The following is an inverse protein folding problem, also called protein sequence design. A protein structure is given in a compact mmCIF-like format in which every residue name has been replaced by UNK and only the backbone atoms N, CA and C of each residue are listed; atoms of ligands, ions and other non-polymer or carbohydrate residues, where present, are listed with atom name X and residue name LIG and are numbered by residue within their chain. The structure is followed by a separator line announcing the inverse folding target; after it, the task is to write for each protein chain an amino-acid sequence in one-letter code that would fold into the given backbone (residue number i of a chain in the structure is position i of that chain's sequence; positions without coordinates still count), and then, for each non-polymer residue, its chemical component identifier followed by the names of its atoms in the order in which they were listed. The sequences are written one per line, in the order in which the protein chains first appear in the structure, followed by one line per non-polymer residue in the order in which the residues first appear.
data_IF_795057417675
#
_entry.id   IF_795057417675
#
_cell.length_a   1.000
_cell.length_b   1.000
_cell.length_c   1.000
_cell.angle_alpha   90.00
_cell.angle_beta   90.00
_cell.angle_gamma   90.00
#
_symmetry.space_group_name_H-M   'P 1'
#
loop_
_entity.id
_entity.type
_entity.pdbx_description
1 polymer ?
#
# COMPACT_ATOMS: atom_id res chain seq x y z
N UNK A 1 -24.75 41.66 3.30
CA UNK A 1 -25.15 40.32 3.52
C UNK A 1 -24.93 39.23 2.17
N UNK A 2 -25.12 39.35 1.05
CA UNK A 2 -24.38 38.11 0.23
C UNK A 2 -23.41 38.19 -0.54
N UNK A 3 -22.58 39.09 -0.80
CA UNK A 3 -21.34 39.29 -1.29
C UNK A 3 -19.97 38.02 -0.19
N UNK A 4 -20.21 38.16 1.33
CA UNK A 4 -19.27 37.12 1.79
C UNK A 4 -19.93 35.61 1.60
N UNK A 5 -21.21 35.60 1.02
CA UNK A 5 -21.19 33.86 0.90
C UNK A 5 -20.82 33.35 -0.49
N UNK A 6 -20.99 34.21 -1.40
CA UNK A 6 -19.98 34.08 -2.92
C UNK A 6 -18.49 33.82 -2.59
N UNK A 7 -17.83 34.64 -2.32
CA UNK A 7 -16.56 34.32 -1.55
C UNK A 7 -15.90 33.20 -1.01
N UNK A 8 -17.30 32.73 0.04
CA UNK A 8 -17.06 31.56 0.98
C UNK A 8 -16.89 29.94 -0.51
N UNK A 9 -18.06 30.21 -1.01
CA UNK A 9 -18.20 29.48 -2.11
C UNK A 9 -17.44 29.00 -3.35
N UNK A 10 -16.21 29.92 -3.71
CA UNK A 10 -15.77 30.61 -4.38
C UNK A 10 -13.71 29.70 -3.53
N UNK A 11 -13.71 30.50 -2.37
CA UNK A 11 -12.70 29.74 -2.03
C UNK A 11 -12.83 28.35 -1.55
N UNK A 12 -14.29 27.80 -0.82
CA UNK A 12 -14.70 26.11 -1.30
C UNK A 12 -13.76 25.59 -2.63
N UNK A 13 -14.46 25.85 -3.48
CA UNK A 13 -14.58 25.47 -4.89
C UNK A 13 -12.33 25.43 -5.23
N UNK A 14 -11.85 26.39 -5.19
CA UNK A 14 -10.38 26.40 -5.50
C UNK A 14 -9.94 25.69 -4.55
N UNK A 15 -9.91 25.81 -3.39
CA UNK A 15 -9.44 24.58 -2.32
C UNK A 15 -9.78 22.76 -2.33
N UNK A 16 -10.96 22.97 -3.12
CA UNK A 16 -11.57 21.30 -3.44
C UNK A 16 -10.29 21.31 -4.82
N UNK A 17 -10.42 21.85 -5.77
CA UNK A 17 -9.17 21.74 -7.20
C UNK A 17 -7.89 21.49 -6.40
N UNK A 18 -7.40 22.33 -5.98
CA UNK A 18 -6.03 22.14 -5.28
C UNK A 18 -5.88 20.65 -4.62
N UNK A 19 -6.69 20.37 -3.87
CA UNK A 19 -6.97 18.71 -3.08
C UNK A 19 -6.20 18.02 -4.41
N UNK A 20 -7.37 18.06 -5.28
CA UNK A 20 -7.45 17.24 -6.58
C UNK A 20 -6.20 16.97 -7.16
N UNK A 21 -6.07 18.45 -7.58
CA UNK A 21 -4.77 18.32 -8.57
C UNK A 21 -3.83 17.48 -7.38
N UNK A 22 -3.27 17.68 -6.69
CA UNK A 22 -2.41 17.04 -5.95
C UNK A 22 -2.49 15.75 -5.94
N UNK A 23 -3.70 15.11 -5.73
CA UNK A 23 -3.91 13.88 -5.12
C UNK A 23 -3.47 13.35 -6.57
N UNK A 24 -3.92 13.71 -7.99
CA UNK A 24 -3.33 13.34 -9.42
C UNK A 24 -2.01 13.91 -9.25
N UNK A 25 -1.36 14.55 -8.73
CA UNK A 25 0.00 14.55 -9.12
C UNK A 25 0.77 13.46 -8.14
N UNK A 26 0.40 13.35 -7.27
CA UNK A 26 1.33 12.65 -6.00
C UNK A 26 0.71 10.97 -6.25
N UNK A 27 -0.31 10.48 -6.66
CA UNK A 27 -0.65 9.29 -6.39
C UNK A 27 -1.85 9.35 -5.21
N UNK A 28 -2.23 10.08 -4.92
CA UNK A 28 -3.00 10.22 -3.48
C UNK A 28 -4.38 9.92 -3.22
N UNK A 29 -4.87 9.22 -3.32
CA UNK A 29 -6.10 8.65 -3.07
C UNK A 29 -6.98 9.26 -2.11
N UNK A 30 -8.31 10.55 -2.95
CA UNK A 30 -9.11 11.59 -1.97
C UNK A 30 -10.46 10.63 -2.09
N UNK A 31 -10.98 10.48 -0.81
CA UNK A 31 -12.03 10.41 -0.09
C UNK A 31 -13.11 11.40 0.33
N UNK A 32 -13.76 11.92 -0.72
CA UNK A 32 -14.68 13.52 -0.19
C UNK A 32 -15.97 12.95 0.41
N UNK A 33 -16.06 11.53 0.34
CA UNK A 33 -17.78 11.05 1.38
C UNK A 33 -17.00 10.74 2.55
N UNK A 34 -16.14 10.41 2.44
CA UNK A 34 -15.12 9.53 4.41
C UNK A 34 -15.72 8.57 4.41
N UNK A 35 -16.02 7.51 3.94
CA UNK A 35 -16.74 6.32 3.83
C UNK A 35 -15.29 5.51 4.16
N UNK A 36 -15.52 4.64 4.37
CA UNK A 36 -14.76 3.65 4.69
C UNK A 36 -13.90 2.92 3.22
N UNK A 37 -12.92 3.20 3.01
CA UNK A 37 -12.75 2.47 1.42
C UNK A 37 -11.57 1.21 2.01
N UNK A 38 -11.05 0.53 0.59
CA UNK A 38 -10.38 -0.61 1.13
C UNK A 38 -8.68 -0.37 1.02
N UNK A 39 -8.90 0.94 0.95
CA UNK A 39 -7.17 2.11 0.81
C UNK A 39 -6.33 1.52 1.83
N UNK A 40 -6.56 1.38 3.13
CA UNK A 40 -6.10 0.88 4.19
C UNK A 40 -5.62 -0.71 3.84
N UNK A 41 -6.32 -1.06 3.59
CA UNK A 41 -5.88 -2.81 3.49
C UNK A 41 -4.65 -2.79 2.46
N UNK A 42 -5.09 -2.55 1.40
CA UNK A 42 -4.44 -2.35 -0.27
C UNK A 42 -2.96 -1.80 0.38
N UNK A 43 -2.58 -0.80 1.09
CA UNK A 43 -1.45 -0.09 1.21
C UNK A 43 -0.75 -0.80 2.29
N UNK A 44 -0.88 -1.96 2.68
CA UNK A 44 -0.12 -3.14 3.97
C UNK A 44 0.61 -3.82 2.63
N UNK A 45 2.26 -3.32 3.07
CA UNK A 45 2.98 -4.64 2.40
C UNK A 45 2.74 -5.74 2.41
N UNK A 46 2.86 -6.77 1.55
CA UNK A 46 2.13 -8.16 1.50
C UNK A 46 3.78 -8.79 2.81
N UNK A 47 3.63 -9.25 3.55
CA UNK A 47 4.27 -10.40 4.69
C UNK A 47 4.38 -11.47 4.46
N UNK A 48 3.58 -12.12 3.46
CA UNK A 48 3.43 -13.60 3.61
C UNK A 48 5.14 -14.36 3.02
N UNK A 49 6.26 -13.73 2.20
CA UNK A 49 7.29 -14.37 1.76
C UNK A 49 7.75 -14.34 2.59
N UNK A 50 7.83 -13.42 3.59
CA UNK A 50 8.82 -13.16 5.01
C UNK A 50 8.36 -13.43 6.07
N UNK A 51 7.23 -14.08 6.46
CA UNK A 51 6.46 -15.23 7.16
C UNK A 51 6.64 -16.48 6.93
N UNK A 52 6.84 -16.99 5.21
CA UNK A 52 7.36 -18.41 5.41
C UNK A 52 8.58 -18.43 4.98
N UNK A 53 9.25 -17.97 4.96
CA UNK A 53 11.09 -17.71 5.12
C UNK A 53 11.25 -17.73 6.53
N UNK A 54 10.64 -18.47 7.50
CA UNK A 54 10.85 -18.37 8.81
C UNK A 54 11.85 -18.90 9.22
N UNK A 55 12.16 -20.21 8.54
CA UNK A 55 13.05 -21.45 8.40
C UNK A 55 13.93 -20.61 7.58
N UNK A 56 15.37 -20.90 7.60
CA UNK A 56 16.40 -20.65 6.59
C UNK A 56 16.76 -22.19 5.34
N UNK A 57 16.66 -22.02 4.11
CA UNK A 57 17.07 -22.66 3.76
C UNK A 57 18.01 -23.50 3.58
N UNK A 58 17.92 -24.75 3.55
CA UNK A 58 18.95 -25.94 4.18
C UNK A 58 20.23 -26.24 2.71
N UNK A 59 20.85 -25.67 2.87
CA UNK A 59 22.06 -25.99 1.81
C UNK A 59 22.33 -27.41 1.86
N UNK A 60 22.54 -28.22 2.80
CA UNK A 60 22.72 -29.60 2.60
C UNK A 60 21.95 -30.60 1.74
N UNK A 61 20.69 -30.05 1.69
CA UNK A 61 19.67 -30.90 0.88
C UNK A 61 20.03 -30.09 -0.92
N UNK A 62 20.73 -28.88 -1.01
CA UNK A 62 21.01 -29.19 -2.36
C UNK A 62 22.63 -30.10 -2.95
N UNK A 63 23.08 -30.08 -2.02
CA UNK A 63 24.74 -30.81 -2.67
C UNK A 63 23.79 -32.27 -2.89
N UNK A 64 24.31 -33.03 -4.16
CA UNK A 64 23.73 -34.17 -4.15
C UNK A 64 24.64 -34.99 -4.01
N UNK A 65 25.86 -34.85 -3.49
CA UNK A 65 26.69 -36.10 -2.51
C UNK A 65 26.46 -36.20 -1.50
N UNK A 66 25.84 -35.17 -0.55
CA UNK A 66 25.30 -35.22 0.88
C UNK A 66 24.34 -35.63 0.76
N UNK A 67 23.32 -35.32 0.17
CA UNK A 67 22.06 -36.28 0.21
C UNK A 67 22.09 -37.98 -0.37
N UNK A 68 23.23 -37.97 -1.18
CA UNK A 68 22.85 -39.51 -1.56
C UNK A 68 23.72 -40.68 -0.37
N UNK A 69 24.78 -39.72 0.66
CA UNK A 69 25.60 -40.58 1.75
C UNK A 69 24.21 -40.66 2.93
N UNK A 70 23.34 -39.40 2.53
CA UNK A 70 21.98 -39.98 3.89
C UNK A 70 21.32 -40.77 3.55
N UNK A 71 20.77 -41.05 2.29
CA UNK A 71 20.16 -42.10 1.36
C UNK A 71 20.43 -43.78 1.90
N UNK A 72 21.59 -43.35 2.37
CA UNK A 72 22.59 -45.04 1.79
C UNK A 72 22.69 -45.41 3.39
N UNK A 73 23.01 -44.47 4.72
CA UNK A 73 22.69 -44.51 6.28
C UNK A 73 21.21 -44.89 6.38
#
# INVERSE_FOLDING_TARGET
MATGSLKNILATAVNRGVTEARARIFGHILNPTGQRSPHKVLRKKLIGDKVAQWYPHDIMKDDPLIMARQEQE
#
